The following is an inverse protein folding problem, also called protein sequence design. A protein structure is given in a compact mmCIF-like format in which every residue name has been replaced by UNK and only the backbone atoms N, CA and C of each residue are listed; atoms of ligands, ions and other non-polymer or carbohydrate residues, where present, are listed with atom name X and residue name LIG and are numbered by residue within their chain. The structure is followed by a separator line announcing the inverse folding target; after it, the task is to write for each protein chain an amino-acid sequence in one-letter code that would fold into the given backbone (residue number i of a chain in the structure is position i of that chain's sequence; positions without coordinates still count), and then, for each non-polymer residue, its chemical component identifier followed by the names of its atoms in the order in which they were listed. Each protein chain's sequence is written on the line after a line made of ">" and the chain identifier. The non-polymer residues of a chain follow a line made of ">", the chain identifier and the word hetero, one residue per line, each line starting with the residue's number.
data_IF_249400110997
#
_entry.id   IF_249400110997
#
_cell.length_a   1.000
_cell.length_b   1.000
_cell.length_c   1.000
_cell.angle_alpha   90.00
_cell.angle_beta   90.00
_cell.angle_gamma   90.00
#
_symmetry.space_group_name_H-M   'P 1'
#
loop_
_entity.id
_entity.type
_entity.pdbx_description
1 polymer ?
#
# COMPACT_ATOMS: atom_id res chain seq x y z
N UNK A 1 36.61 3.82 -56.72
CA UNK A 1 35.36 3.20 -56.50
C UNK A 1 34.86 2.12 -54.92
N UNK A 2 34.69 3.40 -54.23
CA UNK A 2 34.88 3.45 -52.90
C UNK A 2 33.36 2.59 -52.50
N UNK A 3 32.62 1.48 -52.17
CA UNK A 3 31.17 1.28 -52.03
C UNK A 3 30.95 1.33 -50.53
N UNK A 4 30.35 2.75 -50.21
CA UNK A 4 29.78 2.79 -48.56
C UNK A 4 28.56 1.92 -48.82
N UNK A 5 28.83 1.27 -47.65
CA UNK A 5 28.30 0.34 -46.83
C UNK A 5 27.58 1.00 -45.84
N UNK A 6 25.96 1.06 -45.91
CA UNK A 6 25.12 1.89 -44.95
C UNK A 6 24.50 0.99 -44.04
N UNK A 7 25.27 0.56 -43.25
CA UNK A 7 24.37 -0.15 -41.62
C UNK A 7 23.33 0.69 -41.14
N UNK A 8 22.17 0.52 -41.79
CA UNK A 8 21.16 1.13 -41.24
C UNK A 8 20.91 0.01 -39.30
N UNK A 9 21.05 0.34 -38.74
CA UNK A 9 20.79 -0.14 -37.12
C UNK A 9 19.17 0.38 -36.93
N UNK A 10 18.50 -0.56 -37.20
CA UNK A 10 17.06 -0.75 -36.62
C UNK A 10 16.90 -0.93 -35.09
N UNK A 11 17.00 0.25 -34.18
CA UNK A 11 16.76 0.70 -32.85
C UNK A 11 15.34 0.12 -32.77
N UNK A 12 15.06 -1.47 -32.44
CA UNK A 12 13.90 -1.39 -31.92
C UNK A 12 13.70 -1.29 -30.48
N UNK A 13 12.19 -0.52 -30.14
CA UNK A 13 12.07 -0.39 -29.11
C UNK A 13 12.11 -1.53 -27.77
N UNK A 14 12.39 -0.96 -26.90
CA UNK A 14 11.92 -1.59 -25.63
C UNK A 14 10.67 -2.22 -25.72
N UNK A 15 10.39 -3.65 -25.90
CA UNK A 15 9.18 -4.31 -25.38
C UNK A 15 9.20 -3.95 -24.06
N UNK A 16 8.40 -3.00 -23.56
CA UNK A 16 7.71 -2.64 -22.29
C UNK A 16 6.66 -4.15 -22.29
N UNK A 17 7.55 -4.88 -21.38
CA UNK A 17 6.95 -6.18 -20.69
C UNK A 17 5.33 -5.71 -20.02
N UNK A 18 4.48 -6.43 -20.48
CA UNK A 18 3.16 -5.91 -20.09
C UNK A 18 3.37 -6.98 -18.67
N UNK A 19 3.27 -6.06 -17.98
CA UNK A 19 2.85 -6.71 -16.26
C UNK A 19 1.94 -8.28 -16.09
N UNK A 20 2.25 -8.95 -15.56
CA UNK A 20 1.93 -10.53 -15.48
C UNK A 20 0.58 -10.69 -14.73
N UNK A 21 -0.65 -11.00 -15.22
CA UNK A 21 -1.64 -11.12 -14.73
C UNK A 21 -1.64 -11.85 -13.30
N UNK A 22 -1.94 -11.67 -11.85
CA UNK A 22 -1.86 -12.45 -10.74
C UNK A 22 -2.45 -13.66 -10.82
N UNK A 23 -1.82 -14.49 -10.64
CA UNK A 23 -2.00 -15.95 -10.49
C UNK A 23 -2.72 -16.31 -9.59
N UNK A 24 -3.88 -17.20 -9.28
CA UNK A 24 -3.83 -17.77 -7.97
C UNK A 24 -3.44 -18.03 -6.67
N UNK A 25 -2.25 -18.39 -6.87
CA UNK A 25 -0.71 -18.59 -5.59
C UNK A 25 -0.69 -17.10 -5.36
N UNK A 26 -0.84 -15.92 -5.97
CA UNK A 26 -0.67 -14.73 -5.97
C UNK A 26 -1.58 -14.24 -4.88
N UNK A 27 -2.85 -14.73 -5.13
CA UNK A 27 -4.40 -14.59 -4.87
C UNK A 27 -4.27 -14.57 -3.44
N UNK A 28 -4.35 -16.15 -2.82
CA UNK A 28 -3.54 -16.55 -1.97
C UNK A 28 -2.69 -15.99 -0.79
N UNK A 29 -1.42 -16.07 -1.64
CA UNK A 29 -0.53 -15.21 -0.70
C UNK A 29 -1.13 -13.94 0.10
N UNK A 30 -1.66 -12.80 -0.97
CA UNK A 30 -1.97 -11.93 -0.41
C UNK A 30 -3.08 -11.89 0.36
N UNK A 31 -3.72 -13.12 0.62
CA UNK A 31 -4.59 -13.09 1.42
C UNK A 31 -4.60 -13.70 2.76
N UNK A 32 -3.64 -14.52 3.13
CA UNK A 32 -2.68 -14.73 4.33
C UNK A 32 -1.63 -13.87 4.34
N UNK A 33 -1.53 -12.84 3.81
CA UNK A 33 -0.38 -11.98 4.19
C UNK A 33 -1.39 -11.06 4.86
N UNK A 34 -2.43 -10.23 4.56
CA UNK A 34 -3.45 -9.81 4.72
C UNK A 34 -3.87 -10.25 6.15
N UNK A 35 -4.73 -11.19 6.38
CA UNK A 35 -4.71 -11.80 7.50
C UNK A 35 -3.95 -11.63 8.72
N UNK A 36 -2.77 -12.26 8.72
CA UNK A 36 -1.94 -12.01 10.11
C UNK A 36 -1.45 -10.57 9.81
N UNK A 37 -1.48 -9.81 9.32
CA UNK A 37 -0.51 -8.31 8.92
C UNK A 37 -1.53 -7.13 9.16
N UNK A 38 -3.11 -6.81 8.71
CA UNK A 38 -3.75 -6.23 8.63
C UNK A 38 -4.29 -6.24 9.62
N UNK A 39 -4.69 -4.74 10.47
CA UNK A 39 -4.77 -4.40 11.79
C UNK A 39 -6.06 -3.70 11.59
N UNK A 40 -6.86 -3.44 12.43
CA UNK A 40 -7.97 -2.34 12.67
C UNK A 40 -6.95 -1.49 13.46
N UNK A 41 -7.23 0.22 12.81
CA UNK A 41 -6.86 1.15 13.75
C UNK A 41 -7.85 2.14 13.92
N UNK A 42 -8.09 2.34 15.21
CA UNK A 42 -9.42 3.13 16.01
C UNK A 42 -8.47 5.02 16.30
N UNK A 43 -9.76 5.57 15.92
CA UNK A 43 -9.32 6.77 16.44
C UNK A 43 -10.99 6.94 16.62
N UNK A 44 -11.15 7.84 18.23
CA UNK A 44 -12.39 8.79 18.47
C UNK A 44 -13.49 8.29 17.82
N UNK A 45 -13.79 8.64 16.83
CA UNK A 45 -15.25 8.04 16.21
C UNK A 45 -15.13 7.65 14.26
N UNK A 46 -13.51 7.23 14.30
CA UNK A 46 -12.99 6.64 12.95
C UNK A 46 -12.71 5.29 13.21
N UNK A 47 -12.69 4.36 12.33
CA UNK A 47 -12.23 2.99 12.19
C UNK A 47 -11.21 2.58 10.86
N UNK A 48 -10.37 2.41 10.90
CA UNK A 48 -10.19 1.62 9.05
C UNK A 48 -9.18 0.77 9.62
N UNK A 49 -8.73 -0.46 8.26
CA UNK A 49 -7.54 -0.80 8.45
C UNK A 49 -6.17 0.07 8.10
N UNK A 50 -5.53 -1.03 9.07
CA UNK A 50 -4.18 -0.62 8.44
C UNK A 50 -2.84 -1.86 8.83
N UNK A 51 -1.74 -2.13 8.12
CA UNK A 51 -0.91 -2.48 7.91
C UNK A 51 0.73 -2.80 8.62
N UNK A 52 0.71 -3.83 9.36
CA UNK A 52 2.45 -3.83 10.48
C UNK A 52 3.30 -3.72 9.08
N UNK A 53 4.41 -2.48 8.68
CA UNK A 53 5.01 -2.27 7.86
C UNK A 53 6.57 -2.55 8.60
N UNK A 54 6.53 -2.70 9.99
CA UNK A 54 7.95 -2.87 10.79
C UNK A 54 8.00 -4.23 11.62
N UNK A 55 8.45 -4.81 12.10
CA UNK A 55 8.55 -6.09 13.03
C UNK A 55 8.13 -5.34 14.69
N UNK A 56 9.00 -4.08 14.66
CA UNK A 56 8.46 -3.02 15.77
C UNK A 56 7.47 -2.44 15.97
N UNK A 57 6.22 -2.70 14.99
CA UNK A 57 4.52 -2.13 15.65
C UNK A 57 4.55 -1.09 14.92
N UNK A 58 5.23 -0.79 13.80
CA UNK A 58 4.78 0.41 12.61
C UNK A 58 3.65 0.22 11.82
N UNK A 59 2.42 1.05 12.07
CA UNK A 59 1.01 0.59 11.08
C UNK A 59 1.25 1.70 10.57
N UNK A 60 1.12 1.00 9.11
CA UNK A 60 0.55 2.59 8.01
C UNK A 60 -1.12 2.23 7.57
N UNK A 61 -1.62 3.83 7.38
CA UNK A 61 -2.73 3.60 7.63
C UNK A 61 -3.21 4.57 6.62
N UNK A 62 -4.33 5.63 6.62
CA UNK A 62 -4.94 6.79 6.36
C UNK A 62 -5.20 7.24 7.36
N UNK A 63 -5.01 8.85 6.64
CA UNK A 63 -4.89 9.98 7.95
C UNK A 63 -6.16 10.34 8.71
N UNK A 64 -7.26 9.82 8.19
CA UNK A 64 -8.78 9.79 8.24
C UNK A 64 -8.83 8.78 9.78
N UNK A 65 -7.96 8.06 9.88
CA UNK A 65 -7.87 6.85 11.05
C UNK A 65 -7.10 7.20 12.30
N UNK A 66 -6.52 8.17 12.32
CA UNK A 66 -5.71 8.52 13.50
C UNK A 66 -6.45 9.88 14.18
N UNK A 67 -5.85 10.02 15.53
CA UNK A 67 -6.19 11.12 16.24
C UNK A 67 -4.52 11.22 16.64
N UNK A 68 -4.27 12.83 17.18
CA UNK A 68 -3.64 13.15 18.22
C UNK A 68 -3.48 12.34 19.66
N UNK A 69 -4.69 12.68 19.99
CA UNK A 69 -5.82 12.39 21.23
C UNK A 69 -5.56 10.69 21.64
N UNK A 70 -5.92 10.33 20.58
CA UNK A 70 -6.40 8.76 21.05
C UNK A 70 -6.46 7.65 20.10
N UNK A 71 -5.17 7.22 19.21
CA UNK A 71 -5.00 5.98 18.76
C UNK A 71 -5.08 4.70 19.38
N UNK A 72 -5.62 4.10 18.92
CA UNK A 72 -5.28 2.48 18.71
C UNK A 72 -5.50 1.80 17.96
N UNK A 73 -4.74 0.33 18.19
CA UNK A 73 -4.37 -0.39 17.07
C UNK A 73 -5.13 -1.68 17.44
N UNK A 74 -6.12 -2.30 17.11
CA UNK A 74 -6.90 -3.30 17.48
C UNK A 74 -5.91 -4.84 16.84
N UNK A 75 -5.14 -5.59 17.45
CA UNK A 75 -4.13 -6.85 17.18
C UNK A 75 -4.94 -8.30 17.77
N UNK A 76 -4.89 -9.00 16.85
CA UNK A 76 -5.14 -10.52 17.90
C UNK A 76 -6.50 -10.20 19.30
N UNK A 77 -7.45 -9.64 18.83
CA UNK A 77 -8.29 -9.36 20.04
C UNK A 77 -8.30 -8.12 20.69
N UNK A 78 -6.64 -7.84 21.14
CA UNK A 78 -6.06 -6.89 21.78
C UNK A 78 -6.50 -5.45 21.34
N UNK A 79 -6.92 -4.08 22.43
CA UNK A 79 -6.29 -3.01 21.59
C UNK A 79 -5.39 -2.24 22.39
N UNK A 80 -4.38 -1.80 21.52
CA UNK A 80 -3.46 -1.66 21.95
C UNK A 80 -3.49 -0.32 21.62
N UNK A 81 -2.76 0.82 22.84
CA UNK A 81 -2.91 2.29 22.59
C UNK A 81 -1.63 2.37 21.36
N UNK A 82 -1.19 3.25 20.56
CA UNK A 82 -0.38 3.58 19.82
C UNK A 82 -0.46 5.45 19.81
N UNK A 83 1.09 5.56 19.67
CA UNK A 83 1.63 7.01 19.21
C UNK A 83 1.29 7.48 17.43
N UNK A 84 1.18 8.50 17.07
CA UNK A 84 1.41 8.92 15.69
C UNK A 84 2.14 9.62 15.46
N UNK A 85 3.20 8.83 14.71
CA UNK A 85 4.27 8.78 14.87
C UNK A 85 4.49 10.06 13.29
N UNK A 86 3.83 9.87 11.80
CA UNK A 86 3.72 10.79 11.29
C UNK A 86 2.03 10.31 10.35
N UNK A 87 1.85 12.14 10.45
CA UNK A 87 0.43 12.09 9.88
C UNK A 87 0.61 13.66 8.45
N UNK A 88 0.42 12.81 7.55
CA UNK A 88 0.78 13.78 6.52
C UNK A 88 -1.23 14.18 5.72
N UNK A 89 -1.84 14.78 6.37
CA UNK A 89 -2.95 15.35 5.51
C UNK A 89 -3.01 15.42 3.78
N UNK A 90 -1.81 16.17 3.33
CA UNK A 90 -2.25 15.94 2.00
C UNK A 90 -1.77 14.89 1.26
N UNK A 91 -0.49 13.76 1.45
CA UNK A 91 -0.63 12.62 1.02
C UNK A 91 -1.74 11.48 1.75
N UNK A 92 -2.62 11.96 2.61
CA UNK A 92 -3.95 11.65 3.32
C UNK A 92 -3.30 10.39 3.73
N UNK A 93 -2.01 10.09 4.33
CA UNK A 93 -1.37 8.75 5.04
C UNK A 93 -1.07 9.21 6.43
N UNK A 94 -1.14 8.52 7.07
CA UNK A 94 -0.54 8.03 8.95
C UNK A 94 0.48 6.77 8.82
N UNK A 95 1.71 6.88 10.12
CA UNK A 95 2.03 6.14 10.63
C UNK A 95 2.01 6.08 12.35
N UNK A 96 1.69 5.17 12.59
CA UNK A 96 1.25 5.02 14.19
C UNK A 96 2.14 3.73 14.73
N UNK A 97 3.15 3.91 15.74
CA UNK A 97 3.65 3.26 16.46
C UNK A 97 3.08 2.29 17.63
N UNK A 98 2.35 1.30 17.32
CA UNK A 98 1.97 -0.08 18.78
C UNK A 98 3.22 -0.13 19.62
N UNK A 99 2.66 -0.40 21.22
CA UNK A 99 4.17 -0.53 21.57
C UNK A 99 4.71 -1.47 21.79
N UNK A 100 5.93 -1.25 22.21
CA UNK A 100 6.87 -2.54 21.90
C UNK A 100 6.83 -3.64 21.95
N UNK A 101 6.92 -4.58 20.91
CA UNK A 101 6.75 -5.85 20.65
C UNK A 101 6.96 -6.65 19.50
N UNK A 102 6.89 -7.57 18.67
CA UNK A 102 7.29 -8.85 17.66
C UNK A 102 5.89 -8.81 17.23
N UNK A 103 5.60 -8.10 16.08
CA UNK A 103 4.61 -8.13 15.19
C UNK A 103 4.49 -8.76 13.57
N UNK A 104 3.74 -9.24 13.07
CA UNK A 104 3.94 -9.76 11.69
C UNK A 104 4.06 -8.64 10.67
N UNK A 105 4.68 -8.82 10.16
CA UNK A 105 4.88 -7.35 9.51
C UNK A 105 4.79 -8.28 7.58
N UNK A 106 4.94 -7.16 6.67
CA UNK A 106 4.30 -7.69 5.51
C UNK A 106 5.83 -7.18 4.58
N UNK A 107 6.45 -7.88 3.94
CA UNK A 107 7.47 -7.23 2.83
C UNK A 107 7.23 -5.82 2.02
N UNK A 108 8.18 -5.09 2.12
CA UNK A 108 8.00 -3.98 1.74
C UNK A 108 8.69 -3.74 0.44
N UNK A 109 8.19 -3.30 -0.57
CA UNK A 109 8.79 -2.51 -1.94
C UNK A 109 8.65 -1.45 -2.45
N UNK A 110 9.31 -0.48 -2.48
CA UNK A 110 10.21 0.69 -3.26
C UNK A 110 10.26 0.93 -4.27
N UNK A 111 8.97 0.97 -5.34
CA UNK A 111 9.20 1.33 -6.75
C UNK A 111 10.01 2.32 -7.02
N UNK A 112 10.65 2.45 -8.09
CA UNK A 112 11.48 3.22 -8.76
C UNK A 112 10.60 4.00 -9.37
N UNK A 113 10.00 2.96 -10.43
CA UNK A 113 9.82 2.97 -11.73
C UNK A 113 7.89 3.22 -12.09
N UNK A 114 7.24 4.02 -10.06
CA UNK A 114 6.09 3.76 -10.31
C UNK A 114 5.28 2.63 -10.18
N UNK A 115 3.97 2.84 -9.90
CA UNK A 115 3.07 1.19 -10.08
C UNK A 115 1.95 1.32 -11.36
N UNK A 116 2.03 2.40 -12.65
CA UNK A 116 1.37 2.93 -13.58
C UNK A 116 1.45 2.07 -14.43
N UNK A 117 0.02 0.61 -14.98
CA UNK A 117 0.39 -0.15 -15.75
C UNK A 117 0.93 -1.67 -14.43
N UNK A 118 0.90 -1.40 -13.41
CA UNK A 118 1.15 -2.71 -12.47
C UNK A 118 -0.25 -3.34 -12.36
N UNK A 119 -0.01 -4.49 -12.56
CA UNK A 119 -1.16 -5.15 -11.34
C UNK A 119 -1.18 -5.27 -10.00
N UNK A 120 -1.87 -4.67 -9.30
CA UNK A 120 -2.46 -4.46 -7.59
C UNK A 120 -3.31 -5.60 -7.47
N UNK A 121 -3.05 -6.33 -6.01
CA UNK A 121 -4.11 -6.92 -5.34
C UNK A 121 -4.19 -6.75 -4.01
N UNK A 122 -5.91 -5.98 -3.79
CA UNK A 122 -6.05 -5.86 -2.28
C UNK A 122 -7.05 -6.82 -1.86
N UNK A 123 -7.15 -6.66 -0.75
CA UNK A 123 -7.67 -7.93 0.45
C UNK A 123 -8.85 -7.16 0.87
N UNK A 124 -10.49 -7.89 0.80
CA UNK A 124 -11.96 -7.23 1.44
C UNK A 124 -11.77 -8.41 2.22
N UNK A 125 -11.90 -7.93 3.55
CA UNK A 125 -12.29 -8.77 4.87
C UNK A 125 -13.81 -8.97 4.40
N UNK A 126 -14.35 -10.21 4.19
CA UNK A 126 -15.93 -10.39 4.53
C UNK A 126 -16.12 -10.33 5.68
N UNK A 127 -18.00 -10.05 5.59
CA UNK A 127 -18.76 -9.18 6.76
C UNK A 127 -18.51 -10.22 7.70
N UNK A 128 -18.60 -10.57 9.18
CA UNK A 128 -18.75 -11.39 9.90
C UNK A 128 -17.53 -11.78 10.38
N UNK A 129 -17.51 -12.52 12.07
CA UNK A 129 -16.56 -13.79 12.06
C UNK A 129 -15.70 -14.64 11.57
N UNK A 130 -16.86 -14.75 10.59
CA UNK A 130 -16.39 -16.24 10.40
C UNK A 130 -16.41 -16.40 8.23
N UNK A 131 -16.43 -15.05 7.85
CA UNK A 131 -16.68 -14.66 6.36
C UNK A 131 -15.71 -14.40 5.95
N UNK A 132 -15.23 -15.52 5.14
CA UNK A 132 -13.52 -15.33 3.83
C UNK A 132 -13.22 -13.73 3.34
N UNK A 133 -12.29 -13.39 3.90
CA UNK A 133 -11.23 -12.81 3.04
C UNK A 133 -11.33 -12.64 1.96
N UNK A 134 -11.37 -11.77 1.15
CA UNK A 134 -11.22 -11.73 -0.62
C UNK A 134 -10.60 -11.03 -1.56
N UNK A 135 -9.98 -11.58 -2.26
CA UNK A 135 -8.53 -10.83 -3.04
C UNK A 135 -9.39 -10.01 -4.18
N UNK A 136 -9.09 -9.00 -5.04
CA UNK A 136 -9.32 -8.64 -5.92
C UNK A 136 -8.46 -7.77 -6.53
N UNK A 137 -7.83 -7.50 -7.56
CA UNK A 137 -7.42 -7.67 -8.81
C UNK A 137 -7.78 -6.37 -9.53
N UNK A 138 -6.54 -5.11 -9.67
CA UNK A 138 -6.67 -4.24 -11.02
C UNK A 138 -5.55 -4.02 -10.98
N UNK A 139 -5.49 -3.22 -12.45
CA UNK A 139 -4.46 -2.24 -13.05
C UNK A 139 -3.96 -1.03 -12.42
N UNK A 140 -3.03 -0.60 -11.58
CA UNK A 140 -2.84 0.66 -11.09
C UNK A 140 -3.19 1.59 -13.10
N UNK A 141 -4.04 2.50 -12.77
CA UNK A 141 -4.17 3.72 -13.48
C UNK A 141 -2.77 5.02 -13.06
N UNK A 142 -2.87 6.02 -14.02
CA UNK A 142 -2.27 7.17 -13.68
C UNK A 142 -3.43 8.26 -13.18
N UNK A 143 -2.97 8.51 -11.98
CA UNK A 143 -3.94 9.50 -11.49
C UNK A 143 -3.90 10.93 -12.01
N UNK A 144 -4.89 12.47 -12.20
CA UNK A 144 -4.06 13.15 -12.49
C UNK A 144 -3.23 13.84 -11.13
N UNK A 145 -3.63 13.16 -9.68
CA UNK A 145 -3.20 13.85 -9.14
C UNK A 145 -1.81 13.48 -8.67
N UNK A 146 -0.66 13.68 -9.10
CA UNK A 146 0.60 12.88 -7.98
C UNK A 146 0.77 13.14 -6.87
N UNK A 147 1.80 12.19 -6.15
CA UNK A 147 1.96 10.92 -6.17
C UNK A 147 1.01 9.97 -6.50
N UNK A 148 -0.21 10.42 -6.24
CA UNK A 148 -0.88 8.64 -6.38
C UNK A 148 -1.43 8.20 -7.58
N UNK A 149 -1.53 6.95 -7.51
CA UNK A 149 -2.33 5.98 -8.88
C UNK A 149 -3.79 6.00 -8.38
N UNK A 150 -4.80 6.11 -9.54
CA UNK A 150 -5.90 5.37 -9.48
C UNK A 150 -6.25 4.09 -9.84
N UNK A 151 -7.01 3.15 -8.59
CA UNK A 151 -7.48 1.70 -8.69
C UNK A 151 -9.10 1.51 -8.98
N UNK A 152 -9.71 0.58 -9.77
CA UNK A 152 -10.77 0.60 -10.32
C UNK A 152 -11.31 -0.22 -9.54
N UNK A 153 -11.07 -0.34 -8.10
CA UNK A 153 -12.18 -1.14 -6.88
C UNK A 153 -12.12 0.17 -5.88
N UNK A 154 -13.59 -0.05 -5.30
CA UNK A 154 -13.74 0.91 -4.39
C UNK A 154 -12.91 0.61 -2.62
N UNK A 155 -12.04 -0.01 -2.57
CA UNK A 155 -11.07 -0.40 -1.14
C UNK A 155 -11.13 0.61 -0.54
N UNK A 156 -11.47 0.72 1.04
CA UNK A 156 -11.67 0.97 1.84
C UNK A 156 -10.47 2.19 2.12
N UNK A 157 -10.23 3.32 2.67
CA UNK A 157 -8.66 3.75 2.90
C UNK A 157 -7.89 3.28 4.06
N UNK A 158 -6.74 3.27 3.96
CA UNK A 158 -5.60 2.43 5.14
C UNK A 158 -5.75 1.25 4.10
N UNK A 159 -6.40 0.18 3.41
CA UNK A 159 -5.92 -1.01 2.64
C UNK A 159 -4.83 -0.46 1.83
N UNK A 160 -4.05 -1.85 2.29
CA UNK A 160 -2.98 -2.14 1.59
C UNK A 160 -3.12 -3.09 0.21
N UNK A 161 -1.68 -2.35 -0.52
CA UNK A 161 -2.22 -2.96 -2.00
C UNK A 161 -1.00 -3.58 -2.34
N UNK A 162 -1.01 -4.93 -2.43
CA UNK A 162 0.29 -5.66 -3.17
C UNK A 162 0.53 -6.24 -4.21
N UNK A 163 1.44 -6.22 -4.77
CA UNK A 163 2.07 -6.86 -6.20
C UNK A 163 1.66 -8.27 -6.35
N UNK A 164 2.18 -8.91 -7.49
CA UNK A 164 1.59 -10.05 -7.70
C UNK A 164 3.29 -11.23 -6.80
N UNK A 165 3.87 -10.14 -6.06
CA UNK A 165 5.06 -11.30 -5.51
C UNK A 165 4.88 -11.40 -3.70
N UNK A 166 3.59 -10.78 -3.93
CA UNK A 166 2.83 -10.29 -2.27
C UNK A 166 3.62 -9.47 -1.77
N UNK A 167 4.51 -8.38 -2.11
CA UNK A 167 4.77 -7.13 -0.94
C UNK A 167 4.12 -5.79 -1.46
N UNK A 168 4.14 -5.59 -0.26
CA UNK A 168 3.68 -4.26 0.01
C UNK A 168 4.47 -2.93 -1.03
N UNK A 169 2.93 -2.65 -1.87
CA UNK A 169 4.00 -1.27 -2.90
C UNK A 169 2.77 -0.46 -2.39
N UNK A 170 1.83 0.06 -2.22
CA UNK A 170 1.17 1.30 -1.91
C UNK A 170 -0.62 0.87 -0.46
N UNK A 171 -0.91 2.15 -0.48
CA UNK A 171 -1.46 1.94 0.30
C UNK A 171 -2.93 2.80 -0.01
N UNK A 172 -4.27 2.72 0.14
CA UNK A 172 -5.35 2.84 -0.29
C UNK A 172 -5.82 4.56 1.04
N UNK A 173 -5.52 5.67 0.25
CA UNK A 173 -6.13 6.86 1.13
C UNK A 173 -7.32 7.49 0.85
N UNK A 174 -8.10 7.14 -0.24
CA UNK A 174 -8.86 7.44 -0.22
C UNK A 174 -9.76 6.84 -0.93
N UNK A 175 -11.04 6.86 -0.45
CA UNK A 175 -12.07 6.16 -2.00
C UNK A 175 -13.17 6.93 -2.74
N UNK A 176 -13.19 6.33 -3.85
CA UNK A 176 -14.08 7.09 -4.70
C UNK A 176 -14.97 6.63 -5.21
N UNK A 177 -15.96 6.94 -6.36
CA UNK A 177 -17.23 6.23 -7.04
C UNK A 177 -16.50 6.00 -7.95
N UNK A 178 -16.63 4.43 -8.28
CA UNK A 178 -16.53 3.17 -8.96
C UNK A 178 -14.84 3.25 -8.48
N UNK A 179 -13.82 3.27 -7.61
CA UNK A 179 -12.58 2.93 -7.71
C UNK A 179 -11.89 3.46 -6.03
N UNK A 180 -10.73 3.59 -5.88
CA UNK A 180 -10.11 4.51 -5.13
C UNK A 180 -8.83 4.96 -5.30
N UNK A 181 -7.77 5.45 -4.88
CA UNK A 181 -6.95 5.85 -5.19
C UNK A 181 -5.88 5.87 -4.04
N UNK A 182 -4.67 5.47 -4.28
CA UNK A 182 -3.69 4.63 -3.42
C UNK A 182 -2.49 5.98 -3.72
N UNK A 183 -1.40 5.88 -2.58
CA UNK A 183 -0.30 6.45 -1.80
C UNK A 183 0.51 5.39 -2.82
N UNK A 184 1.45 5.41 -3.50
CA UNK A 184 2.68 4.72 -3.88
C UNK A 184 3.84 4.49 -2.72
N UNK A 185 4.39 3.74 -2.25
CA UNK A 185 5.16 3.43 -0.96
C UNK A 185 6.38 3.97 -1.38
N UNK A 186 6.63 4.89 -2.36
CA UNK A 186 8.28 5.42 -2.39
C UNK A 186 7.81 7.12 -1.82
N UNK A 187 6.94 7.19 -2.44
CA UNK A 187 6.15 8.83 -1.53
C UNK A 187 6.40 8.19 -0.13
N UNK A 188 5.51 7.72 0.41
CA UNK A 188 5.73 7.23 1.65
C UNK A 188 7.31 7.46 2.34
N UNK A 189 8.04 6.82 1.57
CA UNK A 189 9.44 6.82 2.35
C UNK A 189 10.12 7.62 2.25
N UNK A 190 9.84 8.92 1.08
CA UNK A 190 10.30 10.11 1.38
C UNK A 190 10.08 10.81 2.64
N UNK A 191 8.89 10.93 2.87
CA UNK A 191 8.60 11.35 4.28
C UNK A 191 8.82 10.97 5.42
N UNK A 192 9.17 9.52 5.60
CA UNK A 192 9.33 9.22 6.44
C UNK A 192 10.95 9.35 6.63
N UNK A 193 11.57 9.46 5.43
CA UNK A 193 13.09 10.05 5.50
C UNK A 193 12.82 11.43 6.18
N UNK A 194 12.32 12.00 5.70
CA UNK A 194 12.43 13.82 5.88
C UNK A 194 11.85 13.73 7.31
N UNK A 195 10.98 13.31 7.95
CA UNK A 195 11.25 13.14 9.68
C UNK A 195 11.67 12.39 10.04
N UNK A 196 12.68 11.58 10.14
CA UNK A 196 14.19 11.25 10.78
C UNK A 196 14.73 12.10 10.85
N UNK A 197 15.11 12.73 9.79
CA UNK A 197 16.39 14.07 9.19
C UNK A 197 16.14 14.97 10.04
N UNK A 198 15.03 15.44 10.89
CA UNK A 198 14.35 16.51 11.54
C UNK A 198 14.54 16.38 12.98
N UNK A 199 14.72 15.50 13.56
CA UNK A 199 14.82 15.24 14.96
C UNK A 199 16.19 15.81 15.68
N UNK A 200 16.62 16.63 15.84
CA UNK A 200 17.81 17.13 16.41
C UNK A 200 18.02 16.53 17.94
#
# INVERSE_FOLDING_TARGET
>A
MVRLLLFLFLVLPPATAAAERPTRADLQKAVELHERSVVRVLASRKAGPGVFVGSEGQVLTAVDHVSLESTEVEFAGQRLAASVVLANAALKVAVVAAPSGTYPSVPVKVSADGLEGQWLIGVIRGKGKKAPSQPFTAVAQRSKQEPFVDVGIPFAPGTPLFDTQGRLVAVVVQRRTGGCRALPLSAVKLQLASASAGTP
#
